data_IF_173237897715
#
_entry.id   IF_173237897715
#
_cell.length_a   1.000
_cell.length_b   1.000
_cell.length_c   1.000
_cell.angle_alpha   90.00
_cell.angle_beta   90.00
_cell.angle_gamma   90.00
#
_symmetry.space_group_name_H-M   'P 1'
#
loop_
_entity.id
_entity.type
_entity.pdbx_description
1 polymer ?
#
# COMPACT_ATOMS: atom_id res chain seq x y z
N UNK A 1 15.67 5.33 -19.26
CA UNK A 1 13.74 4.06 -18.82
C UNK A 1 14.99 2.87 -18.25
N UNK A 2 15.03 2.67 -17.05
CA UNK A 2 15.52 1.29 -16.67
C UNK A 2 14.12 -0.03 -16.60
N UNK A 3 14.55 -1.14 -17.41
CA UNK A 3 14.16 -2.00 -18.12
C UNK A 3 14.05 -3.01 -17.19
N UNK A 4 12.67 -3.31 -16.54
CA UNK A 4 12.55 -4.09 -15.63
C UNK A 4 12.11 -5.53 -16.30
N UNK A 5 12.11 -6.75 -15.60
CA UNK A 5 12.10 -8.35 -16.20
C UNK A 5 11.21 -7.99 -17.43
N UNK A 6 11.23 -9.05 -17.89
CA UNK A 6 9.97 -9.74 -19.01
C UNK A 6 9.44 -10.74 -18.50
N UNK A 7 8.21 -10.50 -18.45
CA UNK A 7 6.73 -11.76 -17.77
C UNK A 7 5.84 -11.62 -18.62
N UNK A 8 5.17 -12.71 -18.73
CA UNK A 8 3.91 -13.51 -19.45
C UNK A 8 3.10 -12.38 -18.49
N UNK A 9 1.84 -12.39 -19.01
CA UNK A 9 0.56 -11.89 -18.78
C UNK A 9 0.10 -12.28 -17.72
N UNK A 10 0.00 -13.78 -17.39
CA UNK A 10 -0.29 -14.81 -16.59
C UNK A 10 0.33 -14.90 -15.11
N UNK A 11 2.22 -13.91 -15.40
CA UNK A 11 2.82 -14.01 -14.26
C UNK A 11 2.66 -12.93 -13.92
N UNK A 12 2.46 -11.49 -14.96
CA UNK A 12 2.27 -10.53 -14.48
C UNK A 12 0.31 -10.41 -12.92
N UNK A 13 -0.65 -10.96 -13.20
CA UNK A 13 -1.99 -11.38 -12.85
C UNK A 13 -1.62 -12.24 -11.44
N UNK A 14 -0.82 -13.05 -11.65
CA UNK A 14 -0.36 -13.77 -10.40
C UNK A 14 0.36 -13.07 -9.49
N UNK A 15 1.23 -12.15 -9.82
CA UNK A 15 2.43 -10.91 -9.41
C UNK A 15 1.24 -9.96 -8.48
N UNK A 16 0.21 -9.56 -8.99
CA UNK A 16 -0.81 -8.26 -8.66
C UNK A 16 -1.94 -9.05 -7.95
N UNK A 17 -2.21 -10.49 -7.73
CA UNK A 17 -3.11 -10.93 -6.85
C UNK A 17 -2.30 -11.06 -5.77
N UNK A 18 -1.06 -11.77 -5.45
CA UNK A 18 -0.33 -12.04 -4.68
C UNK A 18 -0.14 -10.80 -3.78
N UNK A 19 0.33 -9.61 -4.25
CA UNK A 19 0.71 -8.31 -4.23
C UNK A 19 -0.41 -7.38 -3.04
N UNK A 20 -1.58 -7.39 -4.09
CA UNK A 20 -3.13 -7.32 -3.71
C UNK A 20 -3.51 -7.94 -1.97
N UNK A 21 -3.23 -9.59 -2.02
CA UNK A 21 -3.47 -10.22 -0.74
C UNK A 21 -2.31 -9.58 0.37
N UNK A 22 -1.19 -9.51 -0.13
CA UNK A 22 0.29 -8.95 0.69
C UNK A 22 -0.73 -7.68 1.56
N UNK A 23 -1.01 -6.60 0.68
CA UNK A 23 -1.52 -5.17 0.98
C UNK A 23 -2.95 -4.94 1.76
N UNK A 24 -4.16 -6.53 1.35
CA UNK A 24 -5.09 -6.44 2.46
C UNK A 24 -4.77 -6.97 3.77
N UNK A 25 -3.36 -7.84 3.97
CA UNK A 25 -3.24 -7.86 4.95
C UNK A 25 -2.53 -7.01 6.13
N UNK A 26 -1.67 -5.82 5.63
CA UNK A 26 -1.03 -5.07 5.37
C UNK A 26 -2.25 -3.71 6.47
N UNK A 27 -2.98 -3.44 5.10
CA UNK A 27 -4.14 -2.85 5.80
C UNK A 27 -4.85 -3.31 7.10
N UNK A 28 -5.15 -4.45 7.35
CA UNK A 28 -5.78 -5.18 8.60
C UNK A 28 -4.83 -4.58 9.21
N UNK A 29 -4.03 -5.25 9.50
CA UNK A 29 -2.99 -4.78 10.31
C UNK A 29 -2.57 -3.13 10.73
N UNK A 30 -2.57 -2.55 10.17
CA UNK A 30 -2.18 -1.07 10.29
C UNK A 30 -3.56 -0.44 10.56
N UNK A 31 -4.76 -1.19 10.66
CA UNK A 31 -5.92 -0.57 10.83
C UNK A 31 -5.69 -0.78 12.52
N UNK A 32 -5.75 -1.90 12.75
CA UNK A 32 -5.69 -2.18 14.28
C UNK A 32 -4.80 -1.41 15.20
N UNK A 33 -3.53 -1.08 14.72
CA UNK A 33 -2.62 -0.25 14.67
C UNK A 33 -2.89 1.17 15.10
N UNK A 34 -3.94 1.73 14.11
CA UNK A 34 -4.52 3.23 14.26
C UNK A 34 -5.43 2.92 15.32
N UNK A 35 -5.98 1.87 15.77
CA UNK A 35 -7.64 1.99 16.63
C UNK A 35 -6.57 1.82 18.01
N UNK A 36 -5.42 1.03 18.07
CA UNK A 36 -4.72 1.51 19.60
C UNK A 36 -4.05 2.59 19.62
N UNK A 37 -3.54 3.43 18.36
CA UNK A 37 -2.47 4.88 18.54
C UNK A 37 -3.56 5.70 18.19
N UNK A 38 -5.25 5.21 18.26
CA UNK A 38 -6.30 6.40 18.44
C UNK A 38 -6.33 6.49 19.72
N UNK A 39 -6.54 5.20 20.57
CA UNK A 39 -6.68 5.43 21.80
C UNK A 39 -5.92 5.99 22.90
N UNK A 40 -4.87 5.72 22.57
CA UNK A 40 -3.65 6.16 23.03
C UNK A 40 -3.13 7.83 22.94
N UNK A 41 -3.65 7.81 21.67
CA UNK A 41 -3.79 10.01 21.35
C UNK A 41 -4.69 10.43 22.30
N UNK A 42 -5.73 9.68 22.33
CA UNK A 42 -7.14 10.35 23.02
C UNK A 42 -7.11 10.41 24.37
N UNK A 43 -5.82 9.11 25.13
CA UNK A 43 -6.00 8.97 26.43
C UNK A 43 -4.83 10.44 26.93
N UNK A 44 -3.85 10.42 26.20
CA UNK A 44 -2.49 11.26 26.20
C UNK A 44 -3.00 12.68 26.04
N UNK A 45 -2.61 13.67 27.45
CA UNK A 45 -3.14 14.80 27.36
C UNK A 45 -2.12 15.69 26.58
N UNK A 46 -2.95 16.63 25.99
CA UNK A 46 -2.06 17.22 24.90
C UNK A 46 -1.21 19.03 25.77
N UNK A 47 -1.32 18.66 27.13
CA UNK A 47 -0.55 19.76 27.89
C UNK A 47 -0.21 19.31 29.19
N UNK A 48 1.02 19.03 29.34
CA UNK A 48 1.54 19.18 30.82
C UNK A 48 2.05 20.15 31.46
N UNK A 49 1.95 20.25 33.03
CA UNK A 49 2.39 21.03 33.99
C UNK A 49 4.56 20.96 34.01
N UNK A 50 5.29 21.80 33.78
CA UNK A 50 6.45 21.78 33.89
C UNK A 50 7.01 21.71 35.06
N UNK A 51 8.21 21.75 35.21
CA UNK A 51 8.78 21.53 37.20
C UNK A 51 8.26 23.28 37.50
N UNK A 52 8.78 24.10 36.70
CA UNK A 52 8.58 26.01 36.82
C UNK A 52 6.99 25.99 37.17
N UNK A 53 6.09 25.24 36.84
CA UNK A 53 4.53 25.32 36.95
C UNK A 53 4.17 25.62 35.48
N UNK A 54 4.79 25.79 34.32
CA UNK A 54 4.59 26.13 33.56
C UNK A 54 3.95 25.73 32.55
N UNK A 55 2.69 25.90 31.62
CA UNK A 55 1.52 24.89 31.05
C UNK A 55 2.70 24.64 29.77
N UNK A 56 3.45 23.35 29.14
CA UNK A 56 4.51 23.15 27.91
C UNK A 56 3.52 21.88 27.62
N UNK A 57 3.66 21.80 25.87
CA UNK A 57 2.87 20.36 25.37
C UNK A 57 3.52 19.30 25.28
N UNK A 58 2.90 18.38 25.88
CA UNK A 58 3.06 16.76 25.71
C UNK A 58 3.84 16.62 25.14
N UNK A 59 5.13 16.06 25.27
CA UNK A 59 6.26 15.16 24.45
C UNK A 59 5.32 14.06 24.16
N UNK A 60 4.63 13.35 24.76
CA UNK A 60 4.03 11.93 24.56
C UNK A 60 3.32 12.44 23.31
N UNK A 61 2.64 13.29 23.54
CA UNK A 61 1.15 13.74 22.62
C UNK A 61 1.86 14.18 21.40
N UNK A 62 2.53 14.67 21.12
CA UNK A 62 3.52 14.99 19.90
C UNK A 62 3.90 13.79 18.91
N UNK A 63 4.64 12.81 19.67
CA UNK A 63 4.92 11.53 19.46
C UNK A 63 3.99 10.71 19.53
N UNK A 64 2.97 10.36 19.82
CA UNK A 64 1.89 9.37 19.45
C UNK A 64 1.40 9.57 18.17
N UNK A 65 0.91 11.36 18.02
CA UNK A 65 0.16 12.03 17.32
C UNK A 65 1.42 11.63 15.61
N UNK A 66 2.53 12.44 15.54
CA UNK A 66 3.39 11.25 14.65
C UNK A 66 3.38 10.10 13.79
N UNK A 67 3.25 9.13 15.14
CA UNK A 67 3.37 7.99 15.11
C UNK A 67 1.64 7.53 14.21
N UNK A 68 0.92 8.27 14.65
CA UNK A 68 -0.18 7.85 14.19
C UNK A 68 -0.26 8.77 12.80
N UNK A 69 -0.23 9.61 12.48
CA UNK A 69 0.02 10.45 11.00
C UNK A 69 0.82 9.62 10.33
N UNK A 70 2.03 8.74 10.30
CA UNK A 70 3.15 8.21 9.93
C UNK A 70 2.24 6.46 9.11
N UNK A 71 1.60 6.27 10.28
CA UNK A 71 0.98 4.86 9.98
C UNK A 71 -0.91 5.09 9.03
N UNK A 72 -1.18 6.24 9.09
CA UNK A 72 -2.31 6.76 8.32
C UNK A 72 -1.97 6.75 6.60
N UNK A 73 -1.04 7.55 6.86
CA UNK A 73 0.37 7.60 5.50
C UNK A 73 0.56 6.07 4.77
N UNK A 74 1.03 5.44 5.82
CA UNK A 74 0.99 4.14 5.13
C UNK A 74 0.00 3.65 4.77
N UNK A 75 -1.26 3.55 5.55
CA UNK A 75 -2.53 3.07 5.27
C UNK A 75 -3.22 3.16 3.82
N UNK A 76 -3.13 4.68 3.53
CA UNK A 76 -3.28 5.69 2.68
C UNK A 76 -2.73 5.17 1.20
N UNK A 77 -1.14 4.54 1.46
CA UNK A 77 -0.34 4.26 0.22
C UNK A 77 -0.96 2.32 -0.24
N UNK A 78 -1.18 1.86 1.41
CA UNK A 78 -1.44 0.47 0.70
C UNK A 78 -2.95 0.41 0.42
N UNK A 79 -3.83 1.59 0.56
CA UNK A 79 -4.92 1.69 -0.30
C UNK A 79 -5.13 1.95 -1.61
N UNK A 80 -4.27 3.13 -1.99
CA UNK A 80 -3.86 3.45 -3.67
C UNK A 80 -3.21 2.32 -4.50
N UNK A 81 -2.01 1.47 -3.72
CA UNK A 81 -1.84 0.29 -4.22
C UNK A 81 -2.80 -0.67 -4.87
N UNK A 82 -3.44 -0.62 -4.03
CA UNK A 82 -4.44 -1.69 -4.41
C UNK A 82 -5.66 -1.11 -5.34
N UNK A 83 -6.24 0.08 -5.06
CA UNK A 83 -7.20 0.54 -6.51
C UNK A 83 -6.27 0.60 -7.40
N UNK A 84 -4.98 0.92 -7.69
CA UNK A 84 -4.17 0.52 -8.87
C UNK A 84 -4.09 -0.99 -9.36
N UNK A 85 -3.23 -1.58 -8.46
CA UNK A 85 -3.68 -3.02 -8.93
C UNK A 85 -5.07 -3.41 -9.65
N UNK A 86 -6.28 -2.95 -9.17
CA UNK A 86 -7.44 -3.66 -8.92
C UNK A 86 -7.33 -2.76 -10.73
N UNK A 87 -7.33 -1.68 -10.64
CA UNK A 87 -7.73 -0.77 -12.46
C UNK A 87 -6.80 -1.77 -13.40
N UNK A 88 -5.60 -2.06 -12.89
CA UNK A 88 -5.12 -2.84 -13.92
C UNK A 88 -5.26 -4.41 -14.23
N UNK A 89 -6.05 -4.97 -13.27
CA UNK A 89 -6.48 -6.33 -13.46
C UNK A 89 -7.88 -6.41 -13.81
N UNK A 90 -8.57 -5.35 -13.99
CA UNK A 90 -9.54 -5.39 -14.98
C UNK A 90 -9.61 -4.18 -15.73
N UNK A 91 -8.62 -4.25 -16.50
CA UNK A 91 -7.76 -3.65 -17.37
C UNK A 91 -7.33 -5.01 -18.76
N UNK A 92 -6.92 -5.57 -17.56
CA UNK A 92 -6.00 -6.72 -18.25
C UNK A 92 -7.71 -7.82 -18.64
N UNK A 93 -8.48 -8.20 -18.17
CA UNK A 93 -9.60 -8.75 -17.90
C UNK A 93 -10.79 -8.54 -19.32
N UNK A 94 -10.34 -7.23 -19.58
CA UNK A 94 -11.58 -6.29 -20.62
C UNK A 94 -10.35 -6.06 -21.97
N UNK A 95 -9.59 -6.47 -21.71
CA UNK A 95 -8.43 -7.07 -23.09
C UNK A 95 -8.76 -8.26 -23.74
N UNK A 96 -8.87 -9.20 -22.58
CA UNK A 96 -8.79 -10.42 -22.88
C UNK A 96 -10.27 -10.93 -23.14
N UNK A 97 -11.18 -10.03 -23.28
CA UNK A 97 -12.65 -10.09 -23.19
C UNK A 97 -12.77 -9.80 -24.94
N UNK A 98 -12.35 -8.41 -25.28
CA UNK A 98 -12.32 -8.02 -26.41
C UNK A 98 -11.86 -8.37 -27.48
N UNK A 99 -10.44 -9.09 -27.10
CA UNK A 99 -10.04 -9.70 -28.19
C UNK A 99 -10.43 -11.32 -28.53
N UNK A 100 -12.19 -11.50 -27.55
CA UNK A 100 -12.58 -12.28 -28.32
C UNK A 100 -11.60 -14.02 -27.94
N UNK A 101 -10.97 -14.50 -26.85
CA UNK A 101 -9.73 -14.88 -26.27
C UNK A 101 -8.61 -15.89 -27.49
N UNK A 102 -8.45 -14.13 -28.46
CA UNK A 102 -7.27 -14.15 -29.40
C UNK A 102 -6.02 -13.99 -28.61
N UNK A 103 -6.30 -13.42 -27.18
CA UNK A 103 -4.69 -12.79 -26.38
C UNK A 103 -4.51 -14.12 -25.66
N UNK A 104 -3.30 -14.85 -25.78
CA UNK A 104 -2.76 -15.74 -24.96
C UNK A 104 -2.05 -15.56 -23.66
N UNK A 105 -2.33 -15.25 -22.16
CA UNK A 105 -2.07 -14.71 -21.83
C UNK A 105 -0.61 -15.48 -21.17
N UNK A 106 -0.58 -17.04 -21.32
CA UNK A 106 0.46 -17.42 -21.14
C UNK A 106 1.62 -17.65 -21.91
N UNK A 107 1.63 -16.96 -23.39
CA UNK A 107 2.43 -16.72 -24.33
C UNK A 107 2.54 -14.88 -24.18
N UNK A 108 2.33 -14.18 -24.37
CA UNK A 108 1.78 -12.51 -24.32
C UNK A 108 2.64 -12.60 -23.58
N UNK A 109 4.14 -11.65 -23.60
CA UNK A 109 5.10 -11.04 -23.09
C UNK A 109 5.02 -9.73 -22.40
N UNK A 110 5.20 -8.94 -21.84
CA UNK A 110 5.06 -7.69 -21.25
C UNK A 110 6.81 -7.56 -20.78
N UNK A 111 7.43 -6.32 -20.99
CA UNK A 111 8.42 -5.80 -20.41
C UNK A 111 7.92 -4.36 -19.51
N UNK A 112 8.34 -4.33 -18.44
CA UNK A 112 7.87 -3.67 -16.91
C UNK A 112 8.84 -2.48 -17.18
N UNK A 113 8.33 -1.30 -16.91
CA UNK A 113 9.86 -0.36 -16.13
C UNK A 113 9.73 -0.60 -14.83
N UNK A 114 11.09 -0.67 -14.01
CA UNK A 114 11.26 -0.49 -12.57
C UNK A 114 10.42 -0.10 -11.72
N UNK A 115 9.88 1.13 -12.35
CA UNK A 115 8.45 1.56 -11.00
C UNK A 115 7.40 0.78 -11.09
N UNK A 116 7.24 0.05 -12.52
CA UNK A 116 5.55 -0.35 -12.37
C UNK A 116 6.43 -1.33 -11.65
N UNK A 117 7.33 -2.46 -11.58
CA UNK A 117 8.07 -3.66 -11.31
C UNK A 117 7.07 -3.05 -9.65
N UNK A 118 7.60 -2.02 -8.79
CA UNK A 118 7.14 -1.81 -7.67
C UNK A 118 6.02 -1.39 -7.23
N UNK A 119 5.26 -1.00 -8.10
CA UNK A 119 3.74 -0.68 -8.12
C UNK A 119 3.03 -1.94 -8.27
N UNK A 120 3.35 -2.91 -9.21
CA UNK A 120 2.62 -4.32 -9.30
C UNK A 120 3.51 -5.21 -8.28
N UNK A 121 4.13 -5.09 -7.15
CA UNK A 121 4.81 -6.13 -6.60
C UNK A 121 5.29 -7.39 -7.39
N UNK A 122 6.29 -6.96 -8.30
CA UNK A 122 7.40 -7.31 -9.28
C UNK A 122 8.71 -7.36 -8.71
N UNK A 123 9.06 -8.48 -7.62
CA UNK A 123 10.40 -8.32 -7.54
C UNK A 123 11.30 -9.17 -8.44
N UNK A 124 12.15 -8.27 -9.05
CA UNK A 124 13.44 -8.98 -9.90
C UNK A 124 14.24 -10.52 -8.64
N UNK A 125 14.27 -11.52 -9.65
CA UNK A 125 14.46 -12.28 -9.03
C UNK A 125 15.86 -12.70 -9.54
#
# INVERSE_FOLDING_TARGET
MLVGPTLTLEKLENHMEAQKVANNKDINDLTKELIVLSDEYQATRKYITDEEGEKIINPDFVKTKASYDEKENLLEERRNSNAFINAKLEELAVIEENSGGKIDKSKEKITLTLNDCLLLGVKEK
#
